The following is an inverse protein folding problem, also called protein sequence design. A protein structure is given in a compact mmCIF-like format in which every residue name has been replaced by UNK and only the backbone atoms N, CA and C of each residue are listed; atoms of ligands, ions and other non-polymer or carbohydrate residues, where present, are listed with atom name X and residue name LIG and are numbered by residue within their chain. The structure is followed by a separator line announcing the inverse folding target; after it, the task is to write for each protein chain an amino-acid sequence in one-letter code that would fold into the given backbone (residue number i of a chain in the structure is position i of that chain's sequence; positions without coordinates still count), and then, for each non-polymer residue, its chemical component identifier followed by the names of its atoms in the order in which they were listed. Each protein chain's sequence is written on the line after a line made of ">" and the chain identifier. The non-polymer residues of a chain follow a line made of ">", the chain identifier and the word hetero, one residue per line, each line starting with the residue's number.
data_IF_140627830808
#
_entry.id   IF_140627830808
#
_cell.length_a   1.000
_cell.length_b   1.000
_cell.length_c   1.000
_cell.angle_alpha   90.00
_cell.angle_beta   90.00
_cell.angle_gamma   90.00
#
_symmetry.space_group_name_H-M   'P 1'
#
loop_
_entity.id
_entity.type
_entity.pdbx_description
1 polymer ?
#
# COMPACT_ATOMS: atom_id res chain seq x y z
N UNK A 1 13.96 9.25 -12.21
CA UNK A 1 14.70 8.24 -12.11
C UNK A 1 14.59 7.90 -10.40
N UNK A 2 15.41 8.24 -10.05
CA UNK A 2 15.72 7.96 -8.45
C UNK A 2 14.69 8.45 -7.62
N UNK A 3 13.64 9.46 -7.43
CA UNK A 3 12.62 9.28 -6.42
C UNK A 3 11.39 8.66 -7.13
N UNK A 4 11.60 8.28 -8.43
CA UNK A 4 10.28 7.36 -8.91
C UNK A 4 10.71 5.60 -8.43
N UNK A 5 11.97 5.14 -8.54
CA UNK A 5 12.09 3.75 -8.23
C UNK A 5 11.89 4.19 -6.36
N UNK A 6 11.89 5.03 -5.41
CA UNK A 6 11.80 5.41 -4.30
C UNK A 6 9.92 5.44 -3.86
N UNK A 7 9.44 5.91 -4.78
CA UNK A 7 8.34 6.17 -4.19
C UNK A 7 6.97 4.48 -4.81
N UNK A 8 7.91 4.12 -5.90
CA UNK A 8 7.37 2.60 -6.24
C UNK A 8 7.70 2.03 -5.53
N UNK A 9 8.93 1.45 -4.99
CA UNK A 9 9.53 0.27 -4.22
C UNK A 9 9.12 0.61 -2.72
N UNK A 10 8.85 1.76 -2.28
CA UNK A 10 7.79 2.28 -0.97
C UNK A 10 6.29 1.72 -0.97
N UNK A 11 5.59 2.04 -2.18
CA UNK A 11 4.28 1.33 -2.41
C UNK A 11 4.56 -0.10 -2.41
N UNK A 12 5.35 -1.21 -3.29
CA UNK A 12 4.97 -2.15 -3.18
C UNK A 12 5.40 -2.69 -2.01
N UNK A 13 6.54 -2.01 -1.05
CA UNK A 13 6.57 -2.43 0.25
C UNK A 13 5.38 -2.54 1.76
N UNK A 14 4.68 -1.25 1.21
CA UNK A 14 3.29 -1.29 2.00
C UNK A 14 2.52 -2.20 1.58
N UNK A 15 2.10 -2.05 0.30
CA UNK A 15 1.18 -3.64 -0.17
C UNK A 15 1.89 -4.70 0.05
N UNK A 16 2.81 -5.45 0.42
CA UNK A 16 3.23 -6.39 1.16
C UNK A 16 3.09 -6.93 2.23
N UNK A 17 3.35 -5.64 3.12
CA UNK A 17 3.02 -5.51 4.70
C UNK A 17 1.45 -5.61 4.74
N UNK A 18 0.62 -4.83 3.83
CA UNK A 18 -0.99 -5.00 4.02
C UNK A 18 -1.04 -6.08 3.91
N UNK A 19 -1.00 -6.79 2.55
CA UNK A 19 -0.87 -8.28 2.33
C UNK A 19 -0.93 -9.00 3.58
N UNK A 20 0.59 -9.50 4.11
CA UNK A 20 0.75 -9.95 5.03
C UNK A 20 0.00 -9.80 6.55
N UNK A 21 -0.63 -8.41 7.14
CA UNK A 21 -1.66 -8.25 7.72
C UNK A 21 -2.73 -9.01 7.65
N UNK A 22 -3.58 -8.63 6.20
CA UNK A 22 -4.90 -9.49 6.09
C UNK A 22 -4.50 -10.99 6.25
N UNK A 23 -3.60 -11.27 5.56
CA UNK A 23 -3.31 -13.00 5.40
C UNK A 23 -3.27 -13.81 6.90
N UNK A 24 -2.34 -12.84 8.01
CA UNK A 24 -2.41 -12.91 8.95
C UNK A 24 -3.54 -13.44 9.52
N UNK A 25 -4.56 -12.71 9.16
CA UNK A 25 -6.13 -12.27 10.60
C UNK A 25 -7.25 -13.25 9.28
N UNK A 26 -6.97 -13.54 8.12
CA UNK A 26 -7.62 -14.37 7.49
C UNK A 26 -6.91 -16.04 8.61
N UNK A 27 -5.71 -16.53 8.64
CA UNK A 27 -5.30 -17.44 9.45
C UNK A 27 -5.87 -17.65 10.84
N UNK A 28 -6.14 -16.49 11.38
CA UNK A 28 -6.51 -16.59 13.05
C UNK A 28 -8.00 -17.25 13.01
N UNK A 29 -9.00 -16.80 11.90
CA UNK A 29 -10.38 -17.52 12.25
C UNK A 29 -10.68 -18.32 10.65
N UNK A 30 -9.57 -18.66 10.34
CA UNK A 30 -9.67 -20.00 8.64
C UNK A 30 -10.67 -19.00 7.87
N UNK A 31 -10.89 -17.57 8.15
CA UNK A 31 -11.50 -16.28 6.80
C UNK A 31 -13.25 -16.63 7.16
N UNK A 32 -13.60 -17.36 8.44
CA UNK A 32 -15.22 -17.13 8.53
C UNK A 32 -15.75 -16.15 9.05
N UNK A 33 -15.03 -15.28 9.05
CA UNK A 33 -15.70 -13.88 10.17
C UNK A 33 -14.53 -12.59 9.94
N UNK A 34 -14.92 -11.73 9.23
CA UNK A 34 -14.32 -10.38 9.79
C UNK A 34 -13.47 -10.19 10.37
N UNK A 35 -12.60 -9.96 10.82
CA UNK A 35 -11.65 -9.54 12.26
C UNK A 35 -11.14 -8.49 12.02
N UNK A 36 -10.89 -7.23 13.15
CA UNK A 36 -10.04 -6.26 13.42
C UNK A 36 -8.52 -6.19 12.28
N UNK A 37 -8.22 -7.30 12.54
CA UNK A 37 -6.69 -7.80 11.93
C UNK A 37 -6.75 -7.56 10.46
N UNK A 38 -8.04 -8.62 9.89
CA UNK A 38 -8.06 -7.69 8.11
C UNK A 38 -8.01 -7.50 7.90
N UNK A 39 -9.36 -6.05 8.70
CA UNK A 39 -9.60 -4.60 8.54
C UNK A 39 -8.03 -3.55 8.44
N UNK A 40 -7.63 -3.99 9.14
CA UNK A 40 -6.24 -3.42 9.65
C UNK A 40 -5.08 -3.69 8.05
N UNK A 41 -5.15 -4.60 7.75
CA UNK A 41 -4.44 -4.87 6.81
C UNK A 41 -4.85 -4.43 5.42
N UNK A 42 -6.00 -4.28 5.56
CA UNK A 42 -6.98 -3.30 4.25
C UNK A 42 -6.76 -2.38 4.43
N UNK A 43 -6.64 -1.30 5.62
CA UNK A 43 -6.47 0.03 5.61
C UNK A 43 -5.26 0.47 5.34
N UNK A 44 -4.26 -0.54 5.39
CA UNK A 44 -2.76 -0.37 4.99
C UNK A 44 -2.48 -0.27 3.63
N UNK A 45 -2.95 -1.18 2.54
CA UNK A 45 -3.68 -1.28 0.99
C UNK A 45 -4.05 -0.27 0.74
N UNK A 46 -5.15 0.51 1.56
CA UNK A 46 -6.02 1.75 0.62
C UNK A 46 -4.69 2.82 1.27
N UNK A 47 -3.77 3.32 2.36
CA UNK A 47 -2.88 3.94 2.03
C UNK A 47 -1.90 4.04 0.96
N UNK A 48 -1.44 2.62 1.21
CA UNK A 48 -0.58 2.31 0.20
C UNK A 48 -0.97 2.83 -1.32
N UNK A 49 -2.29 2.84 -1.37
CA UNK A 49 -2.56 3.11 -3.02
C UNK A 49 -2.98 4.89 -3.07
N UNK A 50 -3.30 5.53 -1.80
CA UNK A 50 -3.43 6.93 -1.53
C UNK A 50 -1.94 7.50 -1.72
N UNK A 51 -0.71 7.01 -1.69
CA UNK A 51 0.59 7.21 -1.50
C UNK A 51 1.03 7.09 -3.25
N UNK A 52 0.28 5.98 -3.77
CA UNK A 52 0.97 5.39 -5.14
C UNK A 52 0.13 6.77 -5.67
N UNK A 53 -0.87 7.06 -5.81
CA UNK A 53 -1.47 8.28 -6.30
C UNK A 53 -0.90 9.48 -6.29
N UNK A 54 -0.43 9.84 -4.87
CA UNK A 54 0.22 11.29 -4.88
C UNK A 54 1.41 11.42 -4.85
N UNK A 55 2.34 9.84 -5.17
CA UNK A 55 3.59 9.69 -5.75
C UNK A 55 3.25 9.88 -6.95
N UNK A 56 2.91 9.53 -7.77
CA UNK A 56 2.39 9.74 -9.06
C UNK A 56 2.47 11.36 -9.54
N UNK A 57 1.21 11.74 -8.69
CA UNK A 57 1.03 13.23 -9.06
C UNK A 57 2.11 14.18 -8.95
N UNK A 58 2.92 14.42 -8.03
CA UNK A 58 3.98 14.81 -7.76
C UNK A 58 5.23 14.81 -8.57
N UNK A 59 5.58 13.30 -9.78
CA UNK A 59 6.40 13.06 -10.62
C UNK A 59 5.90 13.53 -11.66
N UNK A 60 4.48 13.84 -12.11
CA UNK A 60 3.85 14.10 -13.58
C UNK A 60 4.24 16.00 -13.39
N UNK A 61 4.33 16.39 -12.02
CA UNK A 61 4.52 17.80 -12.09
C UNK A 61 5.75 18.46 -12.00
N UNK A 62 7.02 17.60 -11.63
CA UNK A 62 8.22 17.81 -11.38
C UNK A 62 8.41 17.53 -13.03
N UNK A 63 7.95 16.61 -13.71
CA UNK A 63 8.28 16.49 -15.18
C UNK A 63 8.11 17.41 -15.86
N UNK A 64 6.63 18.42 -15.77
CA UNK A 64 5.93 19.44 -16.33
C UNK A 64 6.97 20.78 -16.10
N UNK A 65 7.53 20.78 -14.82
CA UNK A 65 8.63 21.89 -14.57
C UNK A 65 10.04 21.85 -15.20
N UNK A 66 10.35 21.01 -15.80
CA UNK A 66 11.92 20.40 -16.09
C UNK A 66 11.70 20.57 -17.77
#
# INVERSE_FOLDING_TARGET
>A
MVNESRTFGSVVLLTLVGLVIMLYGVSLNAGQSLNTVVVAGGAVLVIALGLLVAGVDLLEEAEAEA
#
